data_IF_066970996623
#
_entry.id   IF_066970996623
#
_cell.length_a   1.000
_cell.length_b   1.000
_cell.length_c   1.000
_cell.angle_alpha   90.00
_cell.angle_beta   90.00
_cell.angle_gamma   90.00
#
_symmetry.space_group_name_H-M   'P 1'
#
loop_
_entity.id
_entity.type
_entity.pdbx_description
1 polymer ?
#
# COMPACT_ATOMS: atom_id res chain seq x y z
N UNK A 1 4.99 -14.91 13.88
CA UNK A 1 3.85 -14.67 14.73
C UNK A 1 3.37 -13.65 13.50
N UNK A 2 1.79 -13.01 13.58
CA UNK A 2 1.70 -12.07 12.84
C UNK A 2 0.75 -11.19 14.25
N UNK A 3 1.42 -9.30 14.09
CA UNK A 3 1.32 -8.53 14.66
C UNK A 3 0.45 -7.62 14.19
N UNK A 4 -0.77 -7.32 14.18
CA UNK A 4 -1.61 -6.49 13.59
C UNK A 4 -1.08 -4.68 14.56
N UNK A 5 -1.58 -3.95 13.82
CA UNK A 5 -1.32 -2.70 14.16
C UNK A 5 -2.14 -2.13 13.88
N UNK A 6 -2.95 -1.24 15.00
CA UNK A 6 -4.00 -0.24 14.50
C UNK A 6 -3.87 1.41 15.05
N UNK A 7 -4.47 2.46 14.24
CA UNK A 7 -3.79 3.19 14.85
C UNK A 7 -4.94 3.96 16.07
N UNK A 8 -4.83 3.94 17.24
CA UNK A 8 -5.18 3.82 18.63
C UNK A 8 -6.24 5.29 18.86
N UNK A 9 -5.78 6.40 18.05
CA UNK A 9 -6.11 7.97 17.92
C UNK A 9 -7.21 8.29 17.26
N UNK A 10 -8.23 8.74 17.43
CA UNK A 10 -8.79 9.11 16.63
C UNK A 10 -8.80 10.15 15.50
N UNK A 11 -7.50 11.02 15.87
CA UNK A 11 -7.17 12.13 14.93
C UNK A 11 -5.85 11.42 14.13
N UNK A 12 -5.72 10.07 14.14
CA UNK A 12 -5.07 9.31 13.12
C UNK A 12 -5.27 8.68 12.04
N UNK A 13 -5.79 9.10 10.76
CA UNK A 13 -6.31 8.85 9.69
C UNK A 13 -5.43 7.23 9.09
N UNK A 14 -6.57 6.42 9.24
CA UNK A 14 -5.84 4.48 8.57
C UNK A 14 -5.23 4.60 7.75
N UNK A 15 -5.19 4.95 6.28
CA UNK A 15 -4.24 4.71 4.92
C UNK A 15 -3.59 5.58 5.55
N UNK A 16 -3.20 7.09 6.02
CA UNK A 16 -1.98 7.23 6.49
C UNK A 16 -0.93 6.81 6.90
N UNK A 17 -1.79 6.55 8.30
CA UNK A 17 -1.00 5.46 8.88
C UNK A 17 -0.48 4.41 8.93
N UNK A 18 -1.15 3.47 7.73
CA UNK A 18 -0.53 2.06 6.79
C UNK A 18 0.50 2.68 6.06
N UNK A 19 0.74 3.76 5.29
CA UNK A 19 1.80 4.51 4.48
C UNK A 19 2.93 4.73 5.27
N UNK A 20 2.40 5.44 5.98
CA UNK A 20 3.66 5.43 7.72
C UNK A 20 4.13 4.64 8.07
N UNK A 21 3.47 3.39 8.41
CA UNK A 21 4.32 2.08 8.45
C UNK A 21 5.13 1.63 7.39
N UNK A 22 4.40 2.08 6.10
CA UNK A 22 5.34 1.61 4.81
C UNK A 22 6.80 2.40 4.65
N UNK A 23 6.69 3.40 5.48
CA UNK A 23 8.02 4.31 5.00
C UNK A 23 9.57 3.90 5.36
N UNK A 24 10.84 4.02 4.47
CA UNK A 24 12.10 3.69 4.96
C UNK A 24 12.40 3.67 6.34
N UNK A 25 12.07 4.99 6.93
CA UNK A 25 12.32 5.79 8.36
C UNK A 25 11.68 4.71 9.21
N UNK A 26 10.14 4.52 9.27
CA UNK A 26 9.55 3.73 9.99
C UNK A 26 10.53 2.20 10.49
N UNK A 27 10.60 1.69 8.84
CA UNK A 27 10.80 0.57 8.70
C UNK A 27 12.80 0.48 9.03
N UNK A 28 13.37 1.54 9.04
CA UNK A 28 14.73 1.35 9.42
C UNK A 28 14.83 1.46 11.29
N UNK A 29 14.09 2.30 11.79
CA UNK A 29 13.82 2.31 13.20
C UNK A 29 13.41 0.71 13.87
N UNK A 30 12.29 -0.16 13.42
CA UNK A 30 12.44 -1.44 13.55
C UNK A 30 13.57 -2.15 13.50
N UNK A 31 14.36 -2.32 12.39
CA UNK A 31 15.21 -3.06 11.93
C UNK A 31 16.23 -2.67 13.06
N UNK A 32 16.56 -1.42 13.17
CA UNK A 32 17.23 -1.02 13.98
C UNK A 32 17.17 -1.58 15.73
N UNK A 33 16.37 -1.66 15.80
CA UNK A 33 15.50 -2.06 17.35
C UNK A 33 15.71 -3.38 17.29
N UNK A 34 15.40 -4.21 16.51
CA UNK A 34 15.93 -6.04 16.29
C UNK A 34 17.12 -6.42 15.94
N UNK A 35 18.15 -5.45 16.70
CA UNK A 35 19.39 -6.44 16.31
C UNK A 35 19.39 -7.98 16.92
N UNK A 36 20.43 -8.58 16.18
CA UNK A 36 21.13 -10.10 16.71
C UNK A 36 19.95 -11.00 16.82
N UNK A 37 18.85 -11.04 16.22
CA UNK A 37 18.01 -12.19 15.76
C UNK A 37 18.04 -13.04 14.47
N UNK A 38 18.32 -14.36 14.30
CA UNK A 38 18.84 -15.00 13.30
C UNK A 38 17.29 -14.65 12.19
N UNK A 39 15.87 -14.77 13.25
CA UNK A 39 15.13 -14.69 12.16
C UNK A 39 14.55 -13.18 13.28
N UNK A 40 14.29 -12.14 12.17
CA UNK A 40 13.86 -10.63 12.94
C UNK A 40 12.20 -10.61 13.02
N UNK A 41 12.48 -11.37 14.93
CA UNK A 41 10.94 -11.15 15.28
C UNK A 41 10.38 -10.18 16.23
N UNK A 42 9.65 -9.37 14.81
CA UNK A 42 9.43 -7.83 15.56
C UNK A 42 8.26 -8.53 16.83
N UNK A 43 8.56 -7.87 18.04
CA UNK A 43 7.99 -7.79 19.41
C UNK A 43 6.88 -6.60 19.75
N UNK A 44 6.09 -6.92 20.33
CA UNK A 44 4.38 -5.91 19.87
C UNK A 44 5.36 -4.48 21.19
N UNK A 45 6.47 -4.98 22.04
CA UNK A 45 7.24 -4.08 23.01
C UNK A 45 8.20 -3.10 22.20
N UNK A 46 8.92 -3.79 21.11
CA UNK A 46 9.90 -2.96 20.04
C UNK A 46 9.27 -1.87 19.54
N UNK A 47 8.00 -1.79 19.23
CA UNK A 47 6.86 -1.74 18.12
C UNK A 47 6.70 -0.04 18.50
N UNK A 48 6.27 -0.43 20.17
CA UNK A 48 5.50 0.25 21.02
C UNK A 48 6.60 1.74 21.72
N UNK A 49 8.06 1.11 21.46
CA UNK A 49 8.44 2.54 21.29
C UNK A 49 9.34 3.38 20.23
N UNK A 50 8.68 3.06 19.12
CA UNK A 50 9.15 3.80 18.13
C UNK A 50 8.38 4.65 17.75
N UNK A 51 8.84 6.20 17.88
CA UNK A 51 8.06 7.98 17.37
C UNK A 51 8.65 7.82 16.16
N UNK A 52 7.43 8.61 16.01
CA UNK A 52 7.22 8.48 14.26
C UNK A 52 6.11 10.27 14.02
N UNK A 53 6.99 11.05 13.89
CA UNK A 53 6.12 12.29 13.22
C UNK A 53 4.51 12.23 12.72
N UNK A 54 3.83 12.83 13.44
CA UNK A 54 2.87 12.43 12.79
C UNK A 54 1.83 14.15 12.53
N UNK A 55 1.50 14.22 11.66
CA UNK A 55 1.11 15.72 11.13
C UNK A 55 -0.48 15.87 11.43
N UNK A 56 -0.83 16.90 11.61
CA UNK A 56 -1.95 17.15 11.50
C UNK A 56 -3.39 16.78 10.66
N UNK A 57 -4.14 16.04 11.42
CA UNK A 57 -5.10 15.50 11.04
C UNK A 57 -5.93 16.10 9.30
N UNK A 58 -5.82 17.39 8.94
CA UNK A 58 -6.74 18.03 7.92
C UNK A 58 -5.11 17.27 6.90
N UNK A 59 -3.92 17.15 6.56
CA UNK A 59 -2.80 17.02 6.02
C UNK A 59 -3.15 15.31 5.98
N UNK A 60 -3.58 14.63 6.59
CA UNK A 60 -3.21 13.15 6.89
C UNK A 60 -4.54 12.60 5.87
N UNK A 61 -5.43 13.91 6.09
CA UNK A 61 -6.82 13.09 5.21
C UNK A 61 -7.03 13.40 4.08
N UNK A 62 -5.83 14.84 3.82
CA UNK A 62 -5.39 14.68 2.38
C UNK A 62 -4.30 14.18 1.35
N UNK A 63 -3.11 13.82 2.46
CA UNK A 63 -3.28 12.36 1.80
C UNK A 63 -3.62 11.25 1.16
N UNK A 64 -4.21 10.90 2.29
CA UNK A 64 -5.11 9.95 1.76
C UNK A 64 -6.13 9.70 0.59
N UNK A 65 -6.89 11.11 0.85
CA UNK A 65 -7.75 11.49 -0.63
C UNK A 65 -6.71 11.51 -1.85
N UNK A 66 -5.34 12.11 -2.03
CA UNK A 66 -4.46 11.71 -3.16
C UNK A 66 -4.30 10.35 -3.28
N UNK A 67 -3.55 9.89 -2.20
CA UNK A 67 -3.69 8.20 -1.97
C UNK A 67 -4.76 7.24 -3.53
N UNK A 68 -6.01 7.39 -2.35
CA UNK A 68 -7.23 7.03 -3.32
C UNK A 68 -7.71 7.37 -4.74
N UNK A 69 -7.26 8.29 -4.62
CA UNK A 69 -7.24 9.02 -6.25
C UNK A 69 -6.46 8.38 -7.27
N UNK A 70 -5.07 8.16 -6.66
CA UNK A 70 -4.12 7.52 -7.66
C UNK A 70 -4.58 6.04 -7.52
N UNK A 71 -5.00 5.39 -6.31
CA UNK A 71 -5.35 3.52 -6.97
C UNK A 71 -6.49 3.60 -7.41
N UNK A 72 -7.52 4.30 -7.48
CA UNK A 72 -8.55 4.45 -8.58
C UNK A 72 -7.82 4.76 -10.01
N UNK A 73 -7.14 5.29 -10.41
CA UNK A 73 -6.76 5.52 -11.78
C UNK A 73 -5.70 4.73 -12.29
N UNK A 74 -4.82 3.57 -11.03
CA UNK A 74 -4.23 2.47 -11.58
C UNK A 74 -5.32 1.20 -12.20
N UNK A 75 -6.24 1.43 -10.75
CA UNK A 75 -7.40 0.28 -11.78
C UNK A 75 -8.48 0.72 -12.72
N UNK A 76 -8.10 1.85 -13.36
CA UNK A 76 -9.09 1.96 -14.31
C UNK A 76 -7.83 1.61 -15.35
N UNK A 77 -6.80 1.62 -15.37
CA UNK A 77 -5.71 1.34 -16.13
C UNK A 77 -5.46 0.29 -16.73
N UNK A 78 -5.47 -0.84 -15.13
CA UNK A 78 -5.37 -2.42 -15.07
C UNK A 78 -6.87 -2.43 -15.86
N UNK A 79 -7.77 -2.53 -15.50
CA UNK A 79 -9.07 -2.73 -15.96
C UNK A 79 -8.98 -2.31 -18.22
N UNK A 80 -8.35 -1.30 -18.64
CA UNK A 80 -8.52 -0.88 -19.94
C UNK A 80 -7.18 -1.60 -20.14
N UNK A 81 -6.40 -2.06 -19.76
CA UNK A 81 -5.03 -3.11 -20.55
C UNK A 81 -5.96 -4.67 -20.57
N UNK A 82 -6.29 -5.02 -19.62
CA UNK A 82 -7.34 -6.49 -19.97
C UNK A 82 -8.61 -6.24 -21.13
N UNK A 83 -8.97 -5.29 -21.16
CA UNK A 83 -10.09 -4.94 -22.34
C UNK A 83 -9.34 -4.81 -23.58
N UNK A 84 -8.07 -4.41 -23.77
CA UNK A 84 -7.25 -4.55 -25.13
C UNK A 84 -6.91 -5.40 -25.49
N UNK A 85 -6.25 -6.34 -24.51
CA UNK A 85 -6.04 -7.67 -24.24
C UNK A 85 -7.02 -8.71 -25.23
N UNK A 86 -8.50 -8.45 -24.77
CA UNK A 86 -9.10 -9.24 -24.82
C UNK A 86 -9.85 -8.97 -26.21
N UNK A 87 -9.91 -7.77 -26.56
CA UNK A 87 -10.29 -7.18 -28.14
C UNK A 87 -8.81 -7.48 -29.14
N UNK A 88 -7.61 -7.38 -28.79
CA UNK A 88 -6.96 -7.82 -29.72
C UNK A 88 -6.73 -9.33 -29.62
N UNK A 89 -7.24 -10.58 -28.51
CA UNK A 89 -7.31 -11.78 -28.84
C UNK A 89 -8.59 -12.31 -30.09
N UNK A 90 -9.66 -11.29 -29.52
CA UNK A 90 -10.77 -11.70 -30.57
C UNK A 90 -10.50 -11.25 -31.91
N UNK A 91 -9.89 -10.22 -32.18
CA UNK A 91 -9.45 -9.96 -33.77
C UNK A 91 -8.15 -10.76 -34.35
N UNK A 92 -7.57 -11.19 -33.58
CA UNK A 92 -6.67 -12.63 -34.13
C UNK A 92 -7.70 -13.42 -34.40
N UNK A 93 -8.84 -13.56 -33.67
CA UNK A 93 -9.14 -14.95 -33.47
C UNK A 93 -10.35 -14.99 -35.16
N UNK A 94 -11.00 -13.74 -35.32
CA UNK A 94 -11.40 -13.40 -36.28
C UNK A 94 -10.47 -13.27 -37.56
N UNK A 95 -9.28 -13.34 -37.74
CA UNK A 95 -8.64 -13.08 -38.90
C UNK A 95 -8.27 -14.17 -39.09
N UNK A 96 -8.13 -15.08 -38.40
CA UNK A 96 -7.38 -16.73 -38.53
C UNK A 96 -8.86 -17.42 -39.38
N UNK A 97 -9.76 -17.21 -38.76
CA UNK A 97 -11.60 -17.95 -39.52
C UNK A 97 -11.91 -16.62 -41.12
N UNK A 98 -10.71 -16.03 -41.75
CA UNK A 98 -11.14 -15.25 -42.60
C UNK A 98 -12.63 -14.13 -42.53
N UNK A 99 -12.91 -13.98 -41.06
CA UNK A 99 -14.10 -13.22 -40.63
C UNK A 99 -13.70 -11.97 -40.99
N UNK A 100 -12.42 -11.16 -41.26
CA UNK A 100 -12.47 -9.98 -41.56
C UNK A 100 -11.90 -8.99 -43.16
#
# INVERSE_FOLDING_TARGET
>A
GWLVLSPRREDVEPNFFFALLSTQAVYAEFARRAPGATVKNLNIDLVRGVTVPVPPLPTQEKFAAIVASIEGWASIFDRSLAELDALFASLQHRAFRGEL
#
